data_IF_161518375131
#
_entry.id   IF_161518375131
#
_cell.length_a   1.000
_cell.length_b   1.000
_cell.length_c   1.000
_cell.angle_alpha   90.00
_cell.angle_beta   90.00
_cell.angle_gamma   90.00
#
_symmetry.space_group_name_H-M   'P 1'
#
loop_
_entity.id
_entity.type
_entity.pdbx_description
1 polymer ?
#
# COMPACT_ATOMS: atom_id res chain seq x y z
N UNK A 1 -13.90 13.62 -15.97
CA UNK A 1 -14.46 12.55 -15.44
C UNK A 1 -14.58 12.13 -14.04
N UNK A 2 -15.71 11.43 -14.17
CA UNK A 2 -16.05 11.02 -12.58
C UNK A 2 -14.99 9.76 -11.89
N UNK A 3 -14.60 9.46 -10.88
CA UNK A 3 -13.47 8.58 -10.38
C UNK A 3 -14.57 7.25 -9.76
N UNK A 4 -14.17 6.07 -10.65
CA UNK A 4 -15.02 4.83 -10.51
C UNK A 4 -14.37 4.09 -9.15
N UNK A 5 -15.18 2.99 -8.24
CA UNK A 5 -14.43 2.36 -7.34
C UNK A 5 -13.72 1.43 -7.83
N UNK A 6 -12.19 1.01 -7.15
CA UNK A 6 -11.81 0.44 -7.52
C UNK A 6 -11.21 -0.97 -6.25
N UNK A 7 -10.73 -2.06 -6.71
CA UNK A 7 -10.35 -2.57 -5.70
C UNK A 7 -8.84 -3.09 -5.90
N UNK A 8 -8.46 -3.29 -6.93
CA UNK A 8 -6.40 -3.65 -7.29
C UNK A 8 -6.20 -2.67 -8.15
N UNK A 9 -4.68 -2.36 -7.79
CA UNK A 9 -4.02 -1.18 -8.37
C UNK A 9 -2.51 -1.99 -8.13
N UNK A 10 -1.38 -1.67 -8.77
CA UNK A 10 -0.19 -1.48 -8.79
C UNK A 10 0.64 0.01 -7.43
N UNK A 11 1.06 0.07 -6.93
CA UNK A 11 1.56 0.87 -6.58
C UNK A 11 3.02 0.97 -6.50
N UNK A 12 3.20 2.30 -6.19
CA UNK A 12 5.20 2.03 -5.78
C UNK A 12 5.16 2.80 -4.35
N UNK A 13 5.70 2.09 -3.19
CA UNK A 13 5.37 2.76 -1.72
C UNK A 13 6.91 2.66 -1.08
N UNK A 14 7.09 3.57 -0.20
CA UNK A 14 8.28 3.37 0.47
C UNK A 14 8.14 3.24 2.36
N UNK A 15 8.50 2.28 3.01
CA UNK A 15 8.36 1.23 4.13
C UNK A 15 8.87 2.58 4.73
N UNK A 16 8.60 2.88 6.09
CA UNK A 16 9.36 3.75 7.04
C UNK A 16 10.20 3.27 7.70
N UNK A 17 11.55 3.46 8.00
CA UNK A 17 12.59 2.56 8.79
C UNK A 17 12.00 2.85 10.65
N UNK A 18 12.49 1.87 11.12
CA UNK A 18 12.52 1.72 12.41
C UNK A 18 12.43 3.39 13.36
N UNK A 19 13.31 3.91 13.12
CA UNK A 19 13.85 5.32 13.22
C UNK A 19 12.24 6.42 12.62
N UNK A 20 11.91 5.99 12.07
CA UNK A 20 11.00 7.02 11.51
C UNK A 20 9.91 6.45 11.87
N UNK A 21 9.76 5.79 12.89
CA UNK A 21 8.66 5.17 13.53
C UNK A 21 8.13 3.88 12.67
N UNK A 22 8.50 3.25 12.10
CA UNK A 22 8.16 2.29 11.01
C UNK A 22 8.28 0.87 11.70
N UNK A 23 8.15 -0.14 10.88
CA UNK A 23 8.06 -1.13 10.92
C UNK A 23 9.23 -1.71 11.56
N UNK A 24 9.92 -2.53 12.41
CA UNK A 24 11.07 -3.25 12.89
C UNK A 24 11.33 -4.31 12.22
N UNK A 25 10.25 -5.37 11.36
CA UNK A 25 10.40 -6.26 10.66
C UNK A 25 10.13 -6.19 9.04
N UNK A 26 11.03 -7.29 7.93
CA UNK A 26 10.14 -6.82 7.15
C UNK A 26 8.71 -7.00 7.12
N UNK A 27 8.01 -6.96 5.79
CA UNK A 27 6.76 -7.62 5.70
C UNK A 27 6.82 -8.49 4.39
N UNK A 28 5.72 -9.52 4.19
CA UNK A 28 6.21 -10.19 3.14
C UNK A 28 4.77 -10.39 2.36
N UNK A 29 4.49 -11.46 0.60
CA UNK A 29 3.21 -10.86 0.29
C UNK A 29 2.44 -11.54 1.17
N UNK A 30 0.95 -11.23 0.88
CA UNK A 30 0.06 -11.54 1.95
C UNK A 30 -0.27 -10.40 3.24
N UNK A 31 0.87 -9.62 3.42
CA UNK A 31 0.93 -8.65 4.44
C UNK A 31 -0.69 -7.97 4.00
N UNK A 32 -1.24 -7.29 5.24
CA UNK A 32 -2.83 -7.19 5.09
C UNK A 32 -2.79 -5.79 6.24
N UNK A 33 -1.88 -4.51 5.50
CA UNK A 33 -1.87 -3.31 6.40
C UNK A 33 -3.68 -2.44 6.01
N UNK A 34 -3.61 -1.79 6.67
CA UNK A 34 -4.83 -0.67 6.28
C UNK A 34 -4.20 0.17 5.19
N UNK A 35 -5.09 0.81 4.02
CA UNK A 35 -4.42 1.92 3.61
C UNK A 35 -5.26 2.94 3.72
N UNK A 36 -4.84 4.14 4.41
CA UNK A 36 -5.40 5.11 4.05
C UNK A 36 -5.43 6.43 2.47
N UNK A 37 -6.72 6.47 2.13
CA UNK A 37 -6.94 6.90 1.10
C UNK A 37 -7.66 8.12 1.50
N UNK A 38 -7.28 9.59 1.20
CA UNK A 38 -7.62 10.38 1.55
C UNK A 38 -8.27 10.82 3.30
N UNK A 39 -9.32 10.16 3.17
CA UNK A 39 -9.98 10.52 4.85
C UNK A 39 -10.63 8.84 5.16
N UNK A 40 -10.87 7.70 4.32
CA UNK A 40 -11.24 6.41 4.50
C UNK A 40 -9.65 5.49 4.46
N UNK A 41 -9.96 4.51 5.54
CA UNK A 41 -9.09 3.09 5.39
C UNK A 41 -9.89 2.02 5.34
N UNK A 42 -9.33 1.53 4.40
CA UNK A 42 -9.32 0.11 4.01
C UNK A 42 -8.61 -0.99 3.87
N UNK A 43 -8.70 -1.97 4.44
CA UNK A 43 -7.83 -2.78 4.83
C UNK A 43 -7.38 -3.67 3.44
N UNK A 44 -6.05 -3.57 2.58
CA UNK A 44 -6.00 -4.76 1.58
C UNK A 44 -4.72 -5.68 1.55
N UNK A 45 -4.36 -6.47 0.82
CA UNK A 45 -3.57 -7.10 0.90
C UNK A 45 -2.58 -7.14 -0.22
N UNK A 46 -0.98 -6.76 0.23
CA UNK A 46 0.12 -6.96 -0.62
C UNK A 46 0.36 -8.10 -1.22
N UNK A 47 0.96 -7.62 -2.68
CA UNK A 47 1.36 -8.78 -3.41
C UNK A 47 2.34 -8.26 -3.76
N UNK A 48 3.78 -9.09 -3.53
CA UNK A 48 5.00 -8.68 -3.88
C UNK A 48 5.32 -9.31 -5.46
N UNK A 49 5.71 -7.93 -6.40
CA UNK A 49 6.50 -9.12 -7.63
C UNK A 49 7.55 -10.56 -7.40
N UNK A 50 7.15 -10.99 -8.75
CA UNK A 50 7.87 -11.95 -8.67
C UNK A 50 9.42 -12.05 -8.73
N UNK A 51 10.04 -12.44 -7.70
CA UNK A 51 10.88 -12.76 -7.59
C UNK A 51 12.01 -11.96 -6.16
N UNK A 52 10.75 -11.33 -5.80
CA UNK A 52 10.61 -10.30 -4.23
C UNK A 52 9.63 -11.20 -3.26
N UNK A 53 10.80 -11.30 -2.04
CA UNK A 53 10.21 -12.64 -1.21
C UNK A 53 10.04 -11.16 0.10
N UNK A 54 9.93 -10.20 0.59
CA UNK A 54 9.52 -9.72 1.57
C UNK A 54 10.24 -8.03 1.31
N UNK A 55 10.13 -6.93 1.92
CA UNK A 55 10.10 -5.85 1.99
C UNK A 55 10.57 -5.15 3.13
N UNK A 56 12.10 -5.06 3.37
CA UNK A 56 12.94 -4.31 4.61
C UNK A 56 12.04 -2.70 4.61
N UNK A 57 12.40 -2.88 6.11
CA UNK A 57 12.02 -1.07 6.39
C UNK A 57 13.10 -0.47 5.84
N UNK A 58 12.60 0.86 4.94
CA UNK A 58 13.48 1.51 4.58
C UNK A 58 13.82 1.23 2.85
N UNK A 59 13.19 -0.03 2.42
CA UNK A 59 12.89 0.07 1.15
C UNK A 59 11.97 0.70 0.43
N UNK A 60 12.09 0.84 -0.98
CA UNK A 60 10.73 1.00 -1.74
C UNK A 60 11.01 0.19 -2.66
N UNK A 61 9.59 0.40 -3.24
CA UNK A 61 9.38 -0.80 -4.34
C UNK A 61 7.62 -0.89 -5.17
N UNK A 62 7.96 -1.42 -5.46
CA UNK A 62 6.32 -1.69 -6.63
C UNK A 62 5.86 -2.92 -5.63
N UNK A 63 4.56 -2.70 -5.55
CA UNK A 63 3.48 -3.71 -4.77
C UNK A 63 1.97 -3.73 -5.99
N UNK A 64 1.73 -4.99 -5.58
CA UNK A 64 -0.18 -5.07 -6.45
C UNK A 64 -0.68 -5.07 -5.15
N UNK A 65 -1.55 -4.53 -5.31
CA UNK A 65 -2.54 -4.14 -3.81
C UNK A 65 -3.99 -4.46 -3.72
N UNK A 66 -4.30 -5.37 -3.64
CA UNK A 66 -5.89 -5.88 -3.72
C UNK A 66 -6.67 -5.56 -2.35
N UNK A 67 -7.89 -4.48 -2.76
CA UNK A 67 -8.78 -4.37 -1.32
C UNK A 67 -9.69 -4.57 -1.25
N UNK A 68 -10.31 -4.98 -0.14
CA UNK A 68 -11.41 -5.89 0.90
C UNK A 68 -12.50 -5.01 0.37
N UNK A 69 -12.64 -3.40 -0.39
CA UNK A 69 -13.65 -2.94 -0.67
C UNK A 69 -13.69 -1.63 -1.86
N UNK A 70 -13.97 -1.75 -2.79
CA UNK A 70 -14.07 -0.75 -3.81
C UNK A 70 -13.83 0.95 -3.26
N UNK A 71 -12.54 1.55 -3.63
CA UNK A 71 -12.18 2.93 -3.41
C UNK A 71 -12.38 3.66 -4.33
N UNK A 72 -12.68 4.93 -4.62
CA UNK A 72 -12.60 6.00 -5.73
C UNK A 72 -11.17 6.30 -5.51
N UNK A 73 -10.69 5.88 -6.46
CA UNK A 73 -8.85 6.26 -7.02
C UNK A 73 -9.05 6.60 -8.08
N UNK A 74 -7.53 7.13 -8.64
CA UNK A 74 -6.76 7.37 -9.72
C UNK A 74 -5.83 7.41 -10.01
N UNK A 75 -5.00 7.19 -10.97
CA UNK A 75 -3.73 6.63 -11.01
C UNK A 75 -3.19 8.11 -9.95
N UNK A 76 -1.88 7.93 -9.64
CA UNK A 76 -1.22 9.04 -8.86
C UNK A 76 -1.81 9.81 -7.56
N UNK A 77 -3.09 8.85 -7.05
CA UNK A 77 -3.91 9.23 -5.72
C UNK A 77 -2.74 8.69 -4.93
N UNK A 78 -1.98 9.60 -3.62
CA UNK A 78 -1.18 9.21 -2.87
C UNK A 78 -2.15 8.22 -2.09
N UNK A 79 -1.31 7.52 -1.11
CA UNK A 79 -2.04 7.23 -0.15
C UNK A 79 -0.76 6.81 1.50
N UNK A 80 -1.31 6.63 2.33
CA UNK A 80 -0.57 5.76 3.37
C UNK A 80 -0.96 4.49 3.70
N UNK A 81 0.41 3.54 4.23
CA UNK A 81 0.11 2.19 4.68
C UNK A 81 0.12 2.13 6.64
N UNK A 82 -0.85 1.96 6.95
CA UNK A 82 -1.09 1.89 8.46
C UNK A 82 -1.18 0.50 9.41
N UNK A 83 -0.06 0.85 10.40
CA UNK A 83 -0.81 -0.57 10.89
C UNK A 83 -0.44 -0.35 12.60
N UNK A 84 -2.12 -1.01 13.33
CA UNK A 84 -2.05 -0.57 14.72
C UNK A 84 -2.15 0.88 15.12
N UNK A 85 -2.70 1.35 13.80
CA UNK A 85 -2.73 3.06 14.18
C UNK A 85 -1.26 3.83 14.05
N UNK A 86 -0.20 3.18 13.20
CA UNK A 86 0.70 3.93 13.32
C UNK A 86 0.96 3.79 11.73
N UNK A 87 1.51 5.03 11.19
CA UNK A 87 1.66 4.98 9.93
C UNK A 87 2.85 3.96 9.42
N UNK A 88 3.11 3.10 8.99
CA UNK A 88 4.22 2.20 8.58
C UNK A 88 5.20 2.15 6.99
N UNK A 89 4.32 3.37 6.05
CA UNK A 89 5.06 3.35 4.69
C UNK A 89 4.11 4.99 4.04
N UNK A 90 4.06 4.83 3.16
CA UNK A 90 3.28 5.95 2.05
C UNK A 90 3.80 5.45 0.97
N UNK A 91 2.62 5.67 0.01
CA UNK A 91 2.75 5.02 -1.77
C UNK A 91 1.78 6.34 -2.46
N UNK A 92 2.18 5.35 -3.57
CA UNK A 92 1.17 6.39 -4.80
C UNK A 92 0.97 5.13 -5.53
N UNK A 93 -0.45 5.54 -5.96
CA UNK A 93 -1.04 4.37 -7.47
C UNK A 93 -0.44 4.86 -8.40
N UNK A 94 0.54 3.74 -9.12
CA UNK A 94 0.75 4.01 -10.25
C UNK A 94 0.22 3.00 -11.41
N UNK A 95 -1.07 2.03 -11.29
CA UNK A 95 -2.09 1.76 -12.17
C UNK A 95 -2.31 0.86 -11.56
N UNK A 96 -3.87 0.73 -12.20
CA UNK A 96 -5.17 0.65 -11.38
C UNK A 96 -5.72 -0.54 -12.91
N UNK A 97 -5.57 -1.56 -11.74
CA UNK A 97 -6.01 -2.90 -12.36
C UNK A 97 -7.58 -3.58 -12.35
N UNK A 98 -8.07 -3.20 -11.58
CA UNK A 98 -10.09 -3.27 -11.27
C UNK A 98 -10.57 -2.49 -10.38
#
# INVERSE_FOLDING_TARGET
GSITPHTEFECQAYILKKEEGGRHTPFFTKYRPQFYFRTTDVTGEVTLPSGTEMVMPGDDGKFTVKLITPIAMNEKLNFAIREGGKTVGAGVVTKIIK
#
